data_IF_587442685370
#
_entry.id   IF_587442685370
#
_cell.length_a   1.000
_cell.length_b   1.000
_cell.length_c   1.000
_cell.angle_alpha   90.00
_cell.angle_beta   90.00
_cell.angle_gamma   90.00
#
_symmetry.space_group_name_H-M   'P 1'
#
loop_
_entity.id
_entity.type
_entity.pdbx_description
1 polymer ?
#
# COMPACT_ATOMS: atom_id res chain seq x y z
N UNK A 1 -4.90 -25.26 10.51
CA UNK A 1 -4.94 -24.47 12.02
C UNK A 1 -6.09 -25.33 12.86
N UNK A 2 -7.41 -24.81 12.35
CA UNK A 2 -8.59 -25.42 13.14
C UNK A 2 -8.99 -27.35 13.46
N UNK A 3 -7.87 -27.63 12.72
CA UNK A 3 -8.19 -29.05 12.35
C UNK A 3 -7.32 -30.05 13.48
N UNK A 4 -6.36 -28.96 14.13
CA UNK A 4 -5.42 -30.51 14.90
C UNK A 4 -5.79 -29.54 16.12
N UNK A 5 -7.01 -28.83 16.94
CA UNK A 5 -7.84 -28.36 18.38
C UNK A 5 -6.53 -27.75 19.04
N UNK A 6 -5.45 -27.24 18.24
CA UNK A 6 -4.84 -26.36 18.33
C UNK A 6 -4.99 -24.85 18.46
N UNK A 7 -4.42 -23.97 19.77
CA UNK A 7 -4.86 -22.48 19.47
C UNK A 7 -4.83 -22.22 18.15
N UNK A 8 -5.43 -21.49 17.49
CA UNK A 8 -5.45 -20.56 16.21
C UNK A 8 -4.62 -19.16 16.45
N UNK A 9 -3.96 -18.77 16.70
CA UNK A 9 -3.11 -17.72 17.53
C UNK A 9 -2.19 -17.00 16.47
N UNK A 10 -1.74 -16.07 15.89
CA UNK A 10 -0.85 -15.17 14.84
C UNK A 10 0.35 -15.88 15.06
N UNK A 11 1.05 -15.60 16.21
CA UNK A 11 2.29 -16.53 16.72
C UNK A 11 2.31 -17.70 16.19
N UNK A 12 1.53 -18.78 15.97
CA UNK A 12 1.79 -20.04 16.03
C UNK A 12 1.39 -20.35 14.16
N UNK A 13 0.84 -19.28 13.87
CA UNK A 13 0.51 -19.28 12.00
C UNK A 13 1.74 -19.06 11.63
N UNK A 14 2.50 -17.62 12.34
CA UNK A 14 3.81 -17.44 12.12
C UNK A 14 4.89 -18.46 12.03
N UNK A 15 4.92 -19.05 13.05
CA UNK A 15 5.26 -20.16 13.62
C UNK A 15 5.24 -21.42 12.26
N UNK A 16 4.45 -21.76 12.23
CA UNK A 16 3.94 -22.76 11.32
C UNK A 16 4.80 -22.67 10.17
N UNK A 17 4.12 -21.39 9.59
CA UNK A 17 4.67 -21.16 8.08
C UNK A 17 6.43 -20.66 7.64
N UNK A 18 6.90 -20.14 8.93
CA UNK A 18 8.52 -19.94 8.89
C UNK A 18 9.37 -20.78 9.93
N UNK A 19 8.69 -21.03 11.09
CA UNK A 19 9.90 -22.37 11.70
C UNK A 19 9.68 -23.57 11.50
N UNK A 20 8.46 -23.90 10.85
CA UNK A 20 8.42 -25.16 10.80
C UNK A 20 9.49 -25.96 9.39
N UNK A 21 10.28 -27.08 9.94
CA UNK A 21 11.00 -27.52 8.94
C UNK A 21 10.19 -27.82 7.67
N UNK A 22 10.69 -28.44 6.51
CA UNK A 22 9.73 -28.51 5.19
C UNK A 22 9.17 -29.31 5.09
N UNK A 23 9.52 -31.06 6.21
CA UNK A 23 8.72 -31.89 6.54
C UNK A 23 7.75 -31.56 7.36
N UNK A 24 8.14 -30.59 8.24
CA UNK A 24 6.89 -30.42 8.90
C UNK A 24 5.86 -29.56 8.55
N UNK A 25 5.84 -28.81 8.16
CA UNK A 25 5.18 -27.77 7.25
C UNK A 25 4.38 -28.64 5.97
N UNK A 26 5.14 -30.15 5.05
CA UNK A 26 4.58 -31.03 4.43
C UNK A 26 3.36 -31.90 4.97
N UNK A 27 4.19 -32.19 6.51
CA UNK A 27 3.52 -32.93 6.54
C UNK A 27 1.98 -32.60 7.43
N UNK A 28 1.98 -30.79 7.65
CA UNK A 28 0.91 -30.69 8.40
C UNK A 28 0.02 -29.88 7.22
N UNK A 29 0.53 -29.78 6.05
CA UNK A 29 -0.39 -29.56 5.20
C UNK A 29 -0.69 -30.17 4.17
N UNK A 30 -0.31 -31.54 4.82
CA UNK A 30 -1.01 -32.96 3.68
C UNK A 30 -2.01 -33.28 3.95
N UNK A 31 -2.72 -33.06 2.26
CA UNK A 31 -4.15 -33.28 2.31
C UNK A 31 -4.70 -31.80 2.06
N UNK A 32 -3.89 -30.98 1.65
CA UNK A 32 -4.48 -29.31 1.13
C UNK A 32 -3.92 -29.47 -0.01
N UNK A 33 -4.32 -28.49 -1.13
CA UNK A 33 -3.71 -27.79 -2.51
C UNK A 33 -2.46 -27.75 -2.47
N UNK A 34 -1.70 -27.07 -1.40
CA UNK A 34 -0.26 -26.78 -0.93
C UNK A 34 1.03 -28.23 -0.45
N UNK A 35 -0.11 -29.02 -0.40
CA UNK A 35 1.04 -30.22 -0.07
C UNK A 35 2.28 -30.40 -0.87
N UNK A 36 2.19 -30.36 -2.38
CA UNK A 36 3.45 -30.66 -3.58
C UNK A 36 3.65 -29.39 -3.63
N UNK A 37 3.64 -28.31 -2.48
CA UNK A 37 4.55 -26.96 -3.23
C UNK A 37 5.86 -27.14 -1.98
N UNK A 38 5.90 -28.08 -1.00
CA UNK A 38 6.96 -27.78 0.25
C UNK A 38 7.45 -29.44 0.27
N UNK A 39 6.71 -30.11 -0.98
CA UNK A 39 7.82 -31.52 -1.03
C UNK A 39 8.78 -31.43 -0.64
N UNK A 40 9.58 -32.92 0.03
CA UNK A 40 11.19 -32.76 0.09
C UNK A 40 12.26 -32.57 -0.91
N UNK A 41 11.33 -32.80 -2.25
CA UNK A 41 12.24 -32.97 -3.70
C UNK A 41 12.28 -31.53 -4.14
N UNK A 42 11.25 -30.25 -3.89
CA UNK A 42 11.45 -29.04 -4.22
C UNK A 42 11.80 -28.14 -3.38
N UNK A 43 12.83 -28.26 -2.80
CA UNK A 43 13.35 -27.56 -1.52
C UNK A 43 14.10 -26.30 -1.54
N UNK A 44 14.12 -26.02 -3.08
CA UNK A 44 14.49 -24.86 -3.63
C UNK A 44 13.48 -24.23 -3.93
N UNK A 45 12.14 -24.44 -4.06
CA UNK A 45 11.30 -23.74 -4.55
C UNK A 45 10.38 -23.05 -3.12
N UNK A 46 10.53 -24.23 -2.07
CA UNK A 46 9.96 -23.92 -0.87
C UNK A 46 10.50 -22.76 -0.23
N UNK A 47 11.88 -22.74 -0.33
CA UNK A 47 12.53 -21.62 0.32
C UNK A 47 12.39 -20.38 -0.82
N UNK A 48 12.17 -20.55 -1.91
CA UNK A 48 11.63 -19.15 -2.61
C UNK A 48 10.62 -18.94 -2.24
N UNK A 49 9.41 -19.78 -1.66
CA UNK A 49 8.19 -19.33 -1.53
C UNK A 49 8.23 -18.52 -0.08
N UNK A 50 8.70 -19.76 1.07
CA UNK A 50 8.90 -19.03 1.95
C UNK A 50 9.61 -17.76 2.09
N UNK A 51 10.56 -16.89 1.38
CA UNK A 51 11.31 -15.89 1.26
C UNK A 51 10.45 -14.80 1.01
N UNK A 52 9.38 -15.14 0.26
CA UNK A 52 8.64 -14.35 -0.58
C UNK A 52 7.13 -13.74 0.77
N UNK A 53 7.05 -15.07 0.92
CA UNK A 53 6.10 -15.01 2.54
C UNK A 53 6.63 -13.97 3.60
N UNK A 54 8.31 -14.37 4.21
CA UNK A 54 7.78 -13.76 5.36
C UNK A 54 8.19 -12.17 5.39
N UNK A 55 8.61 -12.03 3.51
CA UNK A 55 8.87 -10.30 3.70
C UNK A 55 7.05 -9.79 3.59
N UNK A 56 6.01 -10.28 2.97
CA UNK A 56 4.55 -9.84 3.57
C UNK A 56 4.08 -9.62 5.12
N UNK A 57 4.33 -11.23 5.35
CA UNK A 57 3.62 -11.59 6.72
C UNK A 57 4.64 -11.01 7.87
N UNK A 58 5.78 -10.67 7.91
CA UNK A 58 6.32 -9.59 9.29
C UNK A 58 5.93 -8.87 9.80
N UNK A 59 4.21 -8.11 8.85
CA UNK A 59 3.28 -7.28 9.94
C UNK A 59 2.39 -7.84 10.87
N UNK A 60 2.15 -8.78 10.48
CA UNK A 60 1.27 -9.96 11.74
C UNK A 60 1.82 -9.86 12.92
N UNK A 61 3.17 -9.64 13.06
CA UNK A 61 3.86 -9.48 14.24
C UNK A 61 3.42 -8.81 15.14
N UNK A 62 2.62 -7.61 14.39
CA UNK A 62 1.80 -6.45 15.20
C UNK A 62 0.46 -6.79 15.72
N UNK A 63 0.04 -7.70 15.29
CA UNK A 63 -1.01 -8.37 16.00
C UNK A 63 -1.14 -9.26 17.18
N UNK A 64 0.56 -9.34 18.04
CA UNK A 64 0.85 -10.03 18.73
C UNK A 64 -0.21 -9.66 19.97
N UNK A 65 -0.03 -10.72 21.01
CA UNK A 65 -1.13 -9.69 22.24
C UNK A 65 -2.72 -9.55 22.26
N UNK A 66 -3.34 -9.90 20.99
CA UNK A 66 -4.92 -9.53 20.56
C UNK A 66 -5.34 -10.75 21.33
N UNK A 67 -4.92 -12.15 20.99
CA UNK A 67 -5.62 -13.49 21.67
C UNK A 67 -5.22 -13.55 23.05
N UNK A 68 -4.90 -12.54 23.79
CA UNK A 68 -4.20 -12.80 25.37
C UNK A 68 -5.55 -12.84 26.03
N UNK A 69 -5.54 -13.89 26.85
CA UNK A 69 -6.50 -14.35 27.84
C UNK A 69 -6.20 -13.68 29.12
N UNK A 70 -7.21 -13.17 29.94
CA UNK A 70 -7.32 -12.84 31.76
C UNK A 70 -6.50 -14.41 32.66
N UNK A 71 -7.04 -14.08 33.59
CA UNK A 71 -6.53 -15.16 34.34
C UNK A 71 -7.54 -16.07 34.53
N UNK A 72 -8.91 -15.73 34.32
CA UNK A 72 -9.77 -16.85 34.19
C UNK A 72 -10.26 -17.33 32.62
N UNK A 73 -9.51 -17.23 31.98
CA UNK A 73 -9.22 -17.70 30.45
C UNK A 73 -10.06 -17.16 29.40
N UNK A 74 -10.79 -15.95 29.35
CA UNK A 74 -11.13 -15.40 28.63
C UNK A 74 -10.53 -14.17 28.11
N UNK A 75 -11.14 -13.86 26.69
CA UNK A 75 -10.13 -13.03 25.89
C UNK A 75 -10.43 -11.63 26.93
N UNK A 76 -9.01 -10.87 26.98
CA UNK A 76 -8.83 -9.69 27.53
C UNK A 76 -9.41 -8.69 27.06
N UNK A 77 -9.64 -9.22 25.54
CA UNK A 77 -10.04 -8.17 24.54
C UNK A 77 -11.12 -8.51 23.37
N UNK A 78 -12.45 -8.03 23.35
CA UNK A 78 -13.44 -8.65 22.71
C UNK A 78 -13.06 -8.72 21.08
N UNK A 79 -13.18 -10.14 20.70
CA UNK A 79 -13.01 -10.12 19.08
C UNK A 79 -13.44 -8.95 18.19
N UNK A 80 -13.00 -8.85 17.55
CA UNK A 80 -12.91 -7.43 16.15
C UNK A 80 -13.41 -8.18 15.12
N UNK A 81 -14.52 -8.58 14.63
CA UNK A 81 -14.29 -8.57 12.80
C UNK A 81 -14.84 -7.23 12.23
N UNK A 82 -14.07 -7.15 11.12
CA UNK A 82 -14.46 -5.97 10.28
C UNK A 82 -15.63 -6.21 9.55
N UNK A 83 -15.74 -7.53 8.85
CA UNK A 83 -16.51 -7.97 8.21
C UNK A 83 -17.74 -8.28 8.48
N UNK A 84 -18.06 -8.63 9.94
CA UNK A 84 -19.37 -8.64 11.03
C UNK A 84 -20.27 -6.81 11.38
N UNK A 85 -18.76 -6.04 11.68
CA UNK A 85 -18.95 -4.50 11.87
C UNK A 85 -19.59 -3.92 10.35
N UNK A 86 -19.18 -4.01 8.73
CA UNK A 86 -19.50 -3.50 7.75
C UNK A 86 -21.26 -4.27 7.27
N UNK A 87 -21.04 -5.70 7.82
CA UNK A 87 -22.11 -6.10 7.13
C UNK A 87 -23.29 -5.67 8.37
N UNK A 88 -23.60 -5.51 9.45
CA UNK A 88 -24.69 -5.19 10.25
C UNK A 88 -24.85 -3.58 10.34
N UNK A 89 -26.24 -3.27 9.66
CA UNK A 89 -26.96 -2.05 9.39
C UNK A 89 -27.22 -1.36 10.91
N UNK A 90 -27.40 -1.82 11.96
CA UNK A 90 -27.15 -1.33 13.11
C UNK A 90 -26.01 -0.59 13.60
N UNK A 91 -24.91 -0.93 13.21
CA UNK A 91 -23.34 -0.62 13.65
C UNK A 91 -22.99 1.42 12.89
N UNK A 92 -23.07 2.15 13.80
CA UNK A 92 -22.48 3.66 13.47
C UNK A 92 -21.78 4.23 13.79
N UNK A 93 -21.01 4.80 13.30
CA UNK A 93 -19.74 5.62 12.98
C UNK A 93 -18.50 5.64 12.39
N UNK A 94 -17.10 5.53 12.93
CA UNK A 94 -16.14 5.26 11.76
C UNK A 94 -14.95 4.52 12.38
N UNK A 95 -14.91 3.53 11.65
CA UNK A 95 -13.68 2.63 11.69
C UNK A 95 -12.33 3.25 11.26
N UNK A 96 -11.24 3.80 12.09
CA UNK A 96 -9.88 4.19 11.90
C UNK A 96 -9.19 3.35 11.68
N UNK A 97 -8.44 3.60 10.20
CA UNK A 97 -7.47 2.29 10.08
C UNK A 97 -6.44 3.44 10.17
N UNK A 98 -5.10 3.39 11.04
CA UNK A 98 -4.24 4.48 11.64
C UNK A 98 -2.87 3.71 11.25
N UNK A 99 -1.92 4.81 11.24
CA UNK A 99 -0.37 4.13 11.14
C UNK A 99 0.32 5.78 11.43
N UNK A 100 0.94 5.23 12.37
CA UNK A 100 2.28 6.52 12.40
C UNK A 100 2.91 6.56 11.31
N UNK A 101 3.14 7.91 10.42
CA UNK A 101 4.56 7.63 9.26
C UNK A 101 5.60 6.90 9.41
N UNK A 102 6.58 7.15 10.37
CA UNK A 102 7.60 6.14 11.14
C UNK A 102 7.50 4.40 10.57
N UNK A 103 6.15 4.30 10.95
CA UNK A 103 5.66 2.85 11.18
C UNK A 103 4.91 2.17 9.79
N UNK A 104 4.73 3.04 8.61
CA UNK A 104 3.64 3.25 8.00
C UNK A 104 4.09 2.04 6.89
N UNK A 105 5.07 1.83 6.55
CA UNK A 105 5.59 1.03 5.73
C UNK A 105 5.70 -0.24 6.24
N UNK A 106 5.83 -0.84 7.72
CA UNK A 106 5.76 -1.93 8.01
C UNK A 106 4.49 -1.96 8.54
N UNK A 107 3.22 -1.57 8.29
CA UNK A 107 2.14 -1.58 8.46
C UNK A 107 1.06 -1.73 7.40
N UNK A 108 1.29 -1.28 6.17
CA UNK A 108 1.06 -0.99 5.68
C UNK A 108 0.41 -2.49 4.58
N UNK A 109 1.06 -3.69 4.84
CA UNK A 109 0.36 -4.83 4.26
C UNK A 109 -0.49 -5.13 5.16
N UNK A 110 -1.04 -4.85 6.32
CA UNK A 110 -2.28 -5.09 7.23
C UNK A 110 -3.49 -3.88 6.82
N UNK A 111 -2.83 -2.72 6.72
CA UNK A 111 -3.86 -1.82 6.51
C UNK A 111 -4.39 -2.15 5.32
N UNK A 112 -3.84 -2.34 3.52
CA UNK A 112 -3.89 -2.83 2.54
C UNK A 112 -5.30 -4.01 3.11
N UNK A 113 -4.59 -4.96 3.74
CA UNK A 113 -5.73 -6.37 4.07
C UNK A 113 -6.96 -6.19 4.56
N UNK A 114 -7.17 -5.34 5.67
CA UNK A 114 -8.49 -4.55 6.36
C UNK A 114 -8.85 -3.61 5.33
N UNK A 115 -8.62 -3.01 4.71
CA UNK A 115 -9.35 -2.19 3.64
C UNK A 115 -9.74 -3.16 2.54
N UNK A 116 -9.29 -3.89 2.22
CA UNK A 116 -9.94 -5.20 1.15
C UNK A 116 -10.28 -6.09 1.96
N UNK A 117 -10.45 -6.35 2.81
CA UNK A 117 -11.77 -7.07 3.87
C UNK A 117 -13.38 -6.04 4.29
N UNK A 118 -12.45 -4.84 4.18
CA UNK A 118 -14.03 -4.30 4.40
C UNK A 118 -14.80 -4.02 3.08
N UNK A 119 -13.97 -3.93 2.12
CA UNK A 119 -14.21 -3.58 0.86
C UNK A 119 -15.10 -4.82 0.13
N UNK A 120 -14.44 -6.10 0.37
CA UNK A 120 -15.21 -7.45 0.17
C UNK A 120 -16.30 -7.46 1.11
N UNK A 121 -16.54 -7.16 1.98
CA UNK A 121 -17.56 -7.41 3.06
C UNK A 121 -18.77 -6.41 2.70
N UNK A 122 -18.51 -5.47 1.95
CA UNK A 122 -19.47 -4.36 1.46
C UNK A 122 -20.12 -5.16 0.44
N UNK A 123 -19.11 -5.60 -0.74
CA UNK A 123 -19.88 -6.56 -1.66
C UNK A 123 -20.38 -7.85 -1.15
N UNK A 124 -20.30 -7.99 -0.22
CA UNK A 124 -21.43 -9.23 0.39
C UNK A 124 -22.57 -8.74 1.07
N UNK A 125 -22.94 -7.11 1.11
CA UNK A 125 -24.08 -7.02 1.19
C UNK A 125 -25.57 -7.19 0.78
N UNK A 126 -26.84 -7.21 0.96
CA UNK A 126 -28.16 -6.99 -0.02
C UNK A 126 -27.89 -5.44 -0.57
N UNK A 127 -28.40 -5.58 -2.01
CA UNK A 127 -28.88 -4.36 -2.77
C UNK A 127 -29.98 -3.52 -1.65
N UNK A 128 -29.42 -2.25 -1.66
CA UNK A 128 -29.87 -1.60 -1.10
C UNK A 128 -29.57 0.21 -1.51
N UNK A 129 -30.39 1.08 -1.79
CA UNK A 129 -30.28 2.42 -2.70
C UNK A 129 -30.33 3.43 -1.45
N UNK A 130 -30.79 3.01 0.10
CA UNK A 130 -30.31 3.53 0.86
C UNK A 130 -28.98 3.80 1.81
N UNK A 131 -28.69 2.80 2.00
CA UNK A 131 -27.33 2.27 2.45
C UNK A 131 -25.96 3.26 1.90
N UNK A 132 -25.53 3.63 2.80
CA UNK A 132 -24.72 4.63 2.44
C UNK A 132 -23.02 4.73 3.28
N UNK A 133 -22.06 3.28 2.99
CA UNK A 133 -20.79 3.06 3.77
C UNK A 133 -19.71 3.44 3.02
N UNK A 134 -18.89 4.63 3.41
CA UNK A 134 -17.88 5.85 3.30
C UNK A 134 -16.68 4.74 3.23
N UNK A 135 -16.03 4.66 1.83
CA UNK A 135 -14.22 4.42 2.10
C UNK A 135 -13.65 5.68 1.57
N UNK A 136 -13.05 5.81 2.90
CA UNK A 136 -12.18 7.06 2.60
C UNK A 136 -10.64 7.03 2.59
N UNK A 137 -10.00 6.94 1.96
CA UNK A 137 -8.40 6.71 1.06
C UNK A 137 -8.23 8.05 0.97
N UNK A 138 -7.27 8.42 2.50
CA UNK A 138 -6.65 9.78 2.40
C UNK A 138 -5.32 10.37 1.36
N UNK A 139 -4.64 8.95 1.04
CA UNK A 139 -3.24 8.48 0.08
C UNK A 139 -3.50 7.00 -0.92
N UNK A 140 -4.37 6.78 -1.45
CA UNK A 140 -4.16 5.33 -2.16
C UNK A 140 -3.15 4.81 -2.70
N UNK A 141 -2.04 5.53 -3.39
CA UNK A 141 -0.92 4.94 -3.90
C UNK A 141 -0.10 4.65 -2.96
N UNK A 142 -0.03 5.44 -1.52
CA UNK A 142 0.41 4.78 -0.34
C UNK A 142 0.39 3.68 0.34
N UNK A 143 -0.43 2.14 0.01
CA UNK A 143 -1.10 1.62 0.05
C UNK A 143 -0.65 0.08 -0.59
N UNK A 144 -0.15 -0.71 -0.70
CA UNK A 144 -0.32 -2.18 -0.96
C UNK A 144 -1.16 -2.03 -2.22
N UNK A 145 -0.94 -2.93 -3.63
CA UNK A 145 -2.03 -2.81 -4.85
C UNK A 145 -3.10 -3.37 -4.12
N UNK A 146 -4.23 -3.20 -4.27
CA UNK A 146 -5.57 -3.56 -3.71
C UNK A 146 -5.93 -4.57 -4.99
N UNK A 147 -5.84 -5.86 -4.72
CA UNK A 147 -6.20 -6.83 -5.72
C UNK A 147 -7.88 -6.22 -6.30
N UNK A 148 -8.37 -6.26 -7.59
CA UNK A 148 -9.76 -6.65 -8.10
C UNK A 148 -10.09 -4.97 -7.50
N UNK A 149 -9.69 -4.17 -7.25
CA UNK A 149 -10.19 -2.64 -6.84
C UNK A 149 -11.37 -1.81 -7.76
N UNK A 150 -10.54 -1.93 -8.67
CA UNK A 150 -11.47 -1.16 -10.06
C UNK A 150 -13.03 -2.25 -9.96
N UNK A 151 -12.68 -3.61 -10.41
CA UNK A 151 -14.15 -4.18 -10.26
C UNK A 151 -14.73 -4.01 -8.90
N UNK A 152 -14.47 -3.54 -7.76
CA UNK A 152 -15.41 -3.47 -6.37
C UNK A 152 -15.73 -1.97 -6.47
N UNK A 153 -14.80 -0.80 -6.65
CA UNK A 153 -15.47 0.46 -7.20
C UNK A 153 -16.38 0.39 -7.94
N UNK A 154 -16.62 -0.61 -9.15
CA UNK A 154 -17.66 -0.40 -9.89
C UNK A 154 -19.08 -1.03 -9.48
N UNK A 155 -18.90 -2.14 -8.83
CA UNK A 155 -19.83 -2.71 -8.59
C UNK A 155 -20.44 -2.49 -7.19
N UNK A 156 -20.26 -1.74 -5.93
CA UNK A 156 -20.17 -1.44 -4.68
C UNK A 156 -21.40 -0.58 -4.61
N UNK A 157 -21.12 0.42 -5.78
CA UNK A 157 -22.85 1.27 -5.85
C UNK A 157 -24.09 0.82 -5.16
N UNK A 158 -24.34 -0.42 -5.61
CA UNK A 158 -25.77 -1.01 -5.85
C UNK A 158 -25.83 -1.59 -4.03
N UNK A 159 -24.54 -1.75 -3.26
CA UNK A 159 -24.85 -2.32 -2.08
C UNK A 159 -24.28 -1.02 -1.08
N UNK A 160 -24.51 -0.13 -1.60
CA UNK A 160 -24.37 1.49 -0.90
C UNK A 160 -22.62 1.94 -0.59
N UNK A 161 -21.90 1.26 -1.41
CA UNK A 161 -20.61 1.79 -1.21
C UNK A 161 -20.43 2.79 -1.79
N UNK A 162 -19.41 4.06 -1.09
CA UNK A 162 -19.06 5.21 -1.28
C UNK A 162 -17.64 5.12 -1.49
N UNK A 163 -16.64 5.31 -2.14
CA UNK A 163 -15.24 6.00 -2.45
C UNK A 163 -15.00 7.30 -2.31
N UNK A 164 -14.09 7.92 -1.50
CA UNK A 164 -13.78 8.94 -1.47
C UNK A 164 -12.06 8.36 -1.75
N UNK A 165 -10.83 9.16 -2.66
CA UNK A 165 -9.81 8.84 -3.17
C UNK A 165 -9.02 9.93 -2.87
N UNK A 166 -7.66 10.29 -2.17
CA UNK A 166 -6.87 11.34 -2.66
C UNK A 166 -6.06 10.47 -3.42
N UNK A 167 -4.91 11.16 -4.37
CA UNK A 167 -4.22 11.18 -5.40
C UNK A 167 -3.62 12.71 -5.36
N UNK A 168 -1.68 12.38 -4.90
CA UNK A 168 -1.02 12.74 -5.11
C UNK A 168 -0.49 13.55 -6.34
N UNK A 169 -0.70 12.23 -6.96
CA UNK A 169 -0.30 12.01 -8.80
C UNK A 169 -0.81 10.81 -9.19
N UNK A 170 -1.12 11.16 -11.01
CA UNK A 170 -1.22 10.13 -11.50
C UNK A 170 -0.29 9.24 -11.91
N UNK A 171 0.51 9.30 -11.75
CA UNK A 171 2.28 8.61 -12.07
C UNK A 171 2.26 7.53 -11.12
N UNK A 172 1.75 8.22 -9.64
CA UNK A 172 1.87 7.07 -8.47
C UNK A 172 1.02 5.84 -8.34
N UNK A 173 -0.19 6.37 -8.90
CA UNK A 173 -1.13 5.61 -9.80
C UNK A 173 -0.93 4.33 -10.70
N UNK A 174 -0.28 5.44 -11.62
CA UNK A 174 0.26 4.05 -12.86
C UNK A 174 1.19 3.53 -12.08
N UNK A 175 2.38 3.67 -11.37
CA UNK A 175 3.07 2.79 -10.91
C UNK A 175 2.55 1.73 -10.13
N UNK A 176 1.95 2.06 -9.11
CA UNK A 176 1.15 0.74 -8.18
C UNK A 176 0.36 -0.30 -9.06
N UNK A 177 -0.99 0.19 -10.16
CA UNK A 177 -2.24 -0.60 -10.69
C UNK A 177 -1.82 -0.84 -12.25
N UNK A 178 -0.62 -0.31 -12.32
CA UNK A 178 -0.72 -0.35 -14.14
C UNK A 178 -1.28 0.85 -15.11
N UNK A 179 -0.75 0.82 -16.56
CA UNK A 179 -1.68 2.21 -16.99
C UNK A 179 -3.19 1.84 -17.27
N UNK A 180 -3.55 0.61 -17.73
CA UNK A 180 -4.62 0.43 -17.98
C UNK A 180 -5.63 0.22 -16.63
N UNK A 181 -5.03 -0.37 -15.45
CA UNK A 181 -5.94 -0.05 -14.32
C UNK A 181 -6.11 1.11 -13.85
N UNK A 182 -4.71 2.24 -13.82
CA UNK A 182 -4.94 3.23 -13.76
C UNK A 182 -6.46 4.50 -14.29
N UNK A 183 -6.02 3.96 -15.42
CA UNK A 183 -6.69 4.58 -16.35
C UNK A 183 -8.64 4.08 -15.79
N UNK A 184 -8.97 3.21 -15.69
CA UNK A 184 -10.17 2.73 -15.25
C UNK A 184 -10.32 3.19 -14.04
N UNK A 185 -9.86 2.91 -12.93
CA UNK A 185 -10.05 3.27 -11.58
C UNK A 185 -9.80 4.90 -11.53
N UNK A 186 -9.45 5.67 -12.45
CA UNK A 186 -9.40 7.41 -12.46
C UNK A 186 -10.96 7.14 -12.86
N UNK A 187 -11.15 6.53 -14.63
CA UNK A 187 -12.45 7.07 -15.33
C UNK A 187 -14.19 6.87 -14.28
N UNK A 188 -13.67 5.48 -12.97
CA UNK A 188 -14.79 5.20 -12.17
C UNK A 188 -15.28 6.71 -10.78
N UNK A 189 -14.27 7.35 -11.40
CA UNK A 189 -14.26 8.49 -10.24
C UNK A 189 -14.81 10.13 -10.83
N UNK A 190 -16.26 9.90 -10.25
CA UNK A 190 -17.35 10.67 -11.43
C UNK A 190 -17.08 12.59 -11.04
N UNK A 191 -17.20 12.45 -9.41
CA UNK A 191 -17.03 13.60 -8.90
C UNK A 191 -15.42 13.60 -8.70
N UNK A 192 -14.99 15.45 -8.92
CA UNK A 192 -13.28 15.44 -9.22
C UNK A 192 -13.44 16.64 -8.53
N UNK A 193 -12.37 16.48 -7.68
CA UNK A 193 -11.86 18.13 -6.90
C UNK A 193 -10.35 18.27 -7.72
N UNK A 194 -9.67 18.90 -8.64
CA UNK A 194 -8.72 19.02 -8.81
C UNK A 194 -7.87 20.41 -7.89
N UNK A 195 -7.14 20.45 -7.62
CA UNK A 195 -6.28 20.88 -6.18
C UNK A 195 -4.71 21.68 -7.32
N UNK A 196 -3.93 22.13 -7.13
CA UNK A 196 -3.08 22.48 -7.54
C UNK A 196 -1.85 21.41 -7.88
N UNK A 197 -1.25 20.65 -8.92
CA UNK A 197 -0.48 20.45 -9.71
C UNK A 197 0.60 20.45 -10.06
N UNK A 198 1.95 20.34 -9.51
CA UNK A 198 3.14 21.46 -9.77
C UNK A 198 3.37 20.35 -11.04
N UNK A 199 3.12 19.17 -11.42
CA UNK A 199 3.83 18.50 -12.42
C UNK A 199 3.16 19.08 -13.80
N UNK A 200 3.76 18.76 -15.22
CA UNK A 200 3.46 19.33 -16.40
C UNK A 200 2.37 18.45 -16.68
N UNK A 201 2.89 17.00 -16.31
CA UNK A 201 1.64 15.35 -16.41
C UNK A 201 0.35 15.89 -15.98
N UNK A 202 0.47 15.86 -14.77
CA UNK A 202 -0.75 15.62 -13.97
C UNK A 202 -1.66 17.39 -14.46
N UNK A 203 -0.83 18.55 -14.44
CA UNK A 203 -1.69 19.84 -14.51
C UNK A 203 -2.43 19.56 -16.11
N UNK A 204 -1.75 18.49 -17.11
CA UNK A 204 -2.48 18.58 -18.40
C UNK A 204 -3.61 17.47 -18.59
N UNK A 205 -3.43 16.40 -17.69
CA UNK A 205 -4.54 15.45 -17.27
C UNK A 205 -5.75 16.24 -16.34
N UNK A 206 -5.60 16.95 -15.48
CA UNK A 206 -6.38 17.59 -15.13
C UNK A 206 -7.21 18.57 -16.09
N UNK A 207 -6.29 19.58 -16.96
CA UNK A 207 -7.03 20.61 -17.73
C UNK A 207 -7.71 19.59 -18.90
N UNK A 208 -7.48 18.69 -19.54
CA UNK A 208 -7.69 17.69 -20.14
C UNK A 208 -9.78 17.65 -19.88
N UNK A 209 -9.32 16.54 -18.47
CA UNK A 209 -10.47 16.52 -18.15
C UNK A 209 -11.83 17.08 -17.67
N UNK A 210 -11.40 18.88 -17.10
CA UNK A 210 -11.94 19.59 -16.65
C UNK A 210 -12.49 20.06 -17.99
N UNK A 211 -12.13 20.09 -19.37
CA UNK A 211 -12.87 20.15 -20.85
C UNK A 211 -12.42 21.63 -21.46
N UNK A 212 -13.05 21.58 -22.94
CA UNK A 212 -12.83 22.67 -23.66
C UNK A 212 -14.17 23.21 -23.52
N UNK A 213 -13.46 24.59 -24.14
CA UNK A 213 -15.17 25.49 -24.40
C UNK A 213 -14.46 26.14 -25.57
N UNK A 214 -15.88 26.49 -26.16
CA UNK A 214 -15.53 27.53 -27.66
C UNK A 214 -15.90 28.70 -27.40
N UNK A 215 -15.29 29.84 -27.66
CA UNK A 215 -15.11 31.05 -27.47
C UNK A 215 -15.67 32.15 -28.51
N UNK A 216 -16.42 32.82 -29.30
CA UNK A 216 -16.19 33.58 -29.90
C UNK A 216 -15.47 34.65 -29.52
N UNK A 217 -14.74 35.07 -30.28
CA UNK A 217 -14.01 36.00 -29.67
C UNK A 217 -13.64 37.23 -30.76
N UNK A 218 -14.36 38.62 -30.25
CA UNK A 218 -14.16 39.36 -31.58
C UNK A 218 -12.69 40.58 -31.54
N UNK A 219 -12.31 40.31 -32.44
CA UNK A 219 -10.87 41.37 -32.83
C UNK A 219 -11.05 42.33 -33.66
N UNK A 220 -10.54 43.92 -32.86
CA UNK A 220 -11.42 44.93 -33.60
C UNK A 220 -9.81 45.21 -34.08
N UNK A 221 -9.88 45.57 -35.56
CA UNK A 221 -8.25 45.89 -35.94
C UNK A 221 -8.82 47.69 -36.46
N UNK A 222 -7.83 48.09 -35.80
CA UNK A 222 -7.91 49.90 -36.23
C UNK A 222 -6.97 50.09 -37.11
N UNK A 223 -6.88 50.60 -38.58
CA UNK A 223 -6.46 50.77 -39.47
C UNK A 223 -6.00 52.90 -39.56
N UNK A 224 -4.79 52.99 -39.39
CA UNK A 224 -4.25 54.21 -39.51
C UNK A 224 -3.72 54.77 -39.82
N UNK A 225 -4.42 55.58 -40.76
CA UNK A 225 -4.01 56.28 -42.34
C UNK A 225 -3.63 57.95 -42.19
N UNK A 226 -2.66 57.93 -42.96
CA UNK A 226 -2.00 59.27 -43.05
C UNK A 226 -2.59 60.53 -42.62
N UNK A 227 -4.36 60.26 -42.91
CA UNK A 227 -4.72 61.54 -43.11
C UNK A 227 -6.07 61.12 -42.10
N UNK A 228 -6.42 62.36 -41.28
CA UNK A 228 -7.58 62.30 -40.22
C UNK A 228 -9.24 61.91 -40.20
N UNK A 229 -8.99 62.11 -41.96
CA UNK A 229 -10.62 61.71 -42.22
C UNK A 229 -10.74 60.50 -42.69
N UNK A 230 -9.80 59.11 -42.15
CA UNK A 230 -9.53 58.49 -43.11
C UNK A 230 -9.33 56.87 -42.40
N UNK A 231 -9.58 57.04 -41.51
CA UNK A 231 -9.52 56.04 -40.11
C UNK A 231 -10.39 54.89 -40.10
N UNK A 232 -10.56 53.77 -40.94
CA UNK A 232 -10.99 52.35 -40.71
C UNK A 232 -11.06 51.43 -39.64
N UNK A 233 -12.65 51.29 -39.22
CA UNK A 233 -12.23 50.67 -37.92
C UNK A 233 -12.88 48.98 -38.61
N UNK A 234 -12.54 47.66 -38.67
CA UNK A 234 -12.71 46.37 -39.09
C UNK A 234 -12.64 45.20 -37.39
N UNK A 235 -14.65 44.76 -37.70
CA UNK A 235 -14.47 43.89 -36.64
C UNK A 235 -14.78 42.16 -37.10
N UNK A 236 -13.48 41.86 -37.08
CA UNK A 236 -13.77 40.24 -37.10
C UNK A 236 -14.21 39.58 -36.25
N UNK A 237 -15.08 38.38 -36.63
CA UNK A 237 -15.13 37.37 -35.72
C UNK A 237 -15.09 35.82 -35.73
N UNK A 238 -13.83 35.44 -34.60
CA UNK A 238 -13.38 34.22 -34.83
C UNK A 238 -13.71 33.43 -33.60
N UNK A 239 -14.64 32.36 -33.67
CA UNK A 239 -14.63 31.15 -32.84
C UNK A 239 -13.62 30.42 -32.42
N UNK A 240 -12.69 30.02 -31.31
CA UNK A 240 -11.51 29.28 -30.99
C UNK A 240 -12.43 28.34 -29.96
N UNK A 241 -11.46 27.07 -30.09
CA UNK A 241 -11.71 26.25 -29.11
C UNK A 241 -10.00 26.36 -27.90
N UNK A 242 -10.49 26.46 -26.51
CA UNK A 242 -9.60 26.36 -25.58
C UNK A 242 -9.93 25.83 -24.32
N UNK A 243 -8.96 25.04 -23.59
CA UNK A 243 -9.26 24.39 -22.56
C UNK A 243 -10.31 25.75 -21.60
N UNK A 244 -11.10 24.80 -21.25
CA UNK A 244 -11.95 26.11 -19.75
C UNK A 244 -10.96 26.39 -18.82
N UNK A 245 -10.03 25.35 -18.46
CA UNK A 245 -8.86 25.53 -17.26
C UNK A 245 -7.71 25.33 -18.24
N UNK A 246 -6.80 26.13 -18.03
CA UNK A 246 -5.54 25.45 -18.85
C UNK A 246 -4.73 25.01 -17.53
N UNK A 247 -3.33 24.21 -18.22
CA UNK A 247 -2.43 23.83 -17.61
C UNK A 247 -1.50 24.24 -16.39
N UNK A 248 -1.37 25.97 -16.51
CA UNK A 248 -0.95 27.31 -16.35
C UNK A 248 -1.94 27.43 -15.00
N UNK A 249 -2.80 27.84 -15.36
CA UNK A 249 -3.74 27.96 -13.96
C UNK A 249 -4.40 27.21 -13.21
N UNK A 250 -3.94 25.63 -13.39
CA UNK A 250 -4.15 24.18 -12.32
C UNK A 250 -2.42 24.47 -11.50
N UNK A 251 -1.35 24.81 -12.32
CA UNK A 251 0.32 25.14 -11.55
C UNK A 251 -0.11 26.68 -10.45
N UNK A 252 -0.42 27.01 -11.35
CA UNK A 252 -0.26 28.55 -10.43
C UNK A 252 -1.61 28.64 -9.52
N UNK A 253 -2.67 27.75 -9.22
CA UNK A 253 -3.69 27.87 -8.22
C UNK A 253 -3.05 28.04 -6.82
N UNK A 254 -3.44 28.90 -5.72
CA UNK A 254 -2.83 28.70 -4.71
C UNK A 254 -3.54 27.76 -3.60
N UNK A 255 -3.21 27.51 -2.84
CA UNK A 255 -3.59 26.77 -1.61
C UNK A 255 -4.83 27.16 -0.87
N UNK A 256 -6.01 25.71 -0.70
CA UNK A 256 -7.04 25.59 -0.09
C UNK A 256 -8.01 26.12 -1.64
N UNK A 257 -7.07 26.42 -3.04
CA UNK A 257 -8.06 26.42 -4.11
C UNK A 257 -8.12 25.13 -4.41
N UNK A 258 -9.55 24.62 -5.29
CA UNK A 258 -9.88 23.73 -6.42
C UNK A 258 -10.78 23.76 -7.49
N UNK A 259 -10.79 23.19 -8.50
CA UNK A 259 -11.91 23.18 -9.46
C UNK A 259 -12.34 22.01 -9.05
N UNK A 260 -13.95 22.19 -9.25
CA UNK A 260 -14.87 20.97 -9.12
C UNK A 260 -15.56 20.72 -10.31
N UNK A 261 -15.91 18.90 -10.38
CA UNK A 261 -16.56 18.90 -11.72
C UNK A 261 -17.43 17.72 -11.43
N UNK A 262 -18.46 17.59 -11.03
CA UNK A 262 -19.46 16.65 -10.75
C UNK A 262 -20.52 16.07 -12.06
N UNK A 263 -20.63 15.04 -11.71
CA UNK A 263 -21.62 13.85 -13.35
C UNK A 263 -22.78 15.06 -13.38
N UNK A 264 -22.79 14.84 -14.31
CA UNK A 264 -24.09 15.58 -15.13
C UNK A 264 -24.30 16.87 -15.20
N UNK A 265 -23.55 17.18 -14.60
CA UNK A 265 -23.03 19.47 -14.95
C UNK A 265 -22.08 19.39 -16.52
N UNK A 266 -22.68 20.29 -16.62
CA UNK A 266 -21.74 20.93 -18.15
C UNK A 266 -20.66 22.08 -17.40
N UNK A 267 -20.86 22.28 -16.42
CA UNK A 267 -19.86 23.72 -15.47
C UNK A 267 -18.75 23.36 -14.42
N UNK A 268 -18.04 23.58 -14.36
CA UNK A 268 -16.80 23.61 -13.84
C UNK A 268 -16.84 24.92 -12.75
N UNK A 269 -16.75 24.84 -11.45
CA UNK A 269 -16.55 25.67 -10.54
C UNK A 269 -15.07 25.64 -9.83
N UNK A 270 -14.71 26.82 -9.99
CA UNK A 270 -13.16 27.06 -8.73
C UNK A 270 -13.99 27.23 -7.37
N UNK A 271 -13.82 26.47 -6.22
CA UNK A 271 -14.10 26.87 -4.75
C UNK A 271 -12.53 27.35 -4.61
N UNK A 272 -13.06 28.50 -3.59
CA UNK A 272 -12.34 28.75 -2.09
C UNK A 272 -12.47 27.68 -0.66
N UNK A 273 -11.40 26.83 -1.03
CA UNK A 273 -11.93 26.49 0.35
C UNK A 273 -11.74 27.32 1.62
N UNK A 274 -12.35 26.74 2.98
CA UNK A 274 -11.76 27.59 4.31
C UNK A 274 -10.64 26.74 5.24
N UNK A 275 -9.65 26.59 5.43
CA UNK A 275 -9.18 25.90 6.86
C UNK A 275 -10.21 25.92 8.18
N UNK A 276 -11.35 24.64 8.30
CA UNK A 276 -11.33 24.64 9.59
C UNK A 276 -10.96 24.36 10.94
N UNK A 277 -10.47 24.71 11.63
CA UNK A 277 -9.88 23.82 12.85
C UNK A 277 -10.51 23.52 13.72
N UNK A 278 -10.38 22.32 12.90
CA UNK A 278 -11.21 21.32 14.34
C UNK A 278 -10.77 21.33 15.94
N UNK A 279 -12.07 20.51 16.65
CA UNK A 279 -10.88 20.78 17.74
C UNK A 279 -10.41 19.00 18.34
N UNK A 280 -9.28 19.10 18.69
CA UNK A 280 -8.62 17.96 19.54
C UNK A 280 -9.60 16.94 20.20
N UNK A 281 -10.73 15.65 19.86
CA UNK A 281 -11.37 15.23 20.47
C UNK A 281 -10.89 14.23 21.45
N UNK A 282 -9.94 13.21 20.94
CA UNK A 282 -9.12 12.55 21.02
C UNK A 282 -7.20 12.59 21.11
N UNK A 283 -6.70 12.00 21.40
CA UNK A 283 -5.55 11.65 21.29
C UNK A 283 -4.96 11.12 19.51
N UNK A 284 -4.28 11.85 18.42
CA UNK A 284 -4.06 11.25 17.56
C UNK A 284 -3.58 9.73 17.66
N UNK A 285 -2.42 9.43 18.82
CA UNK A 285 -1.67 8.15 19.20
C UNK A 285 -1.67 8.07 20.28
N UNK A 286 -2.41 6.64 20.37
CA UNK A 286 -2.12 6.13 22.50
C UNK A 286 -1.20 5.21 21.82
N UNK A 287 0.23 5.20 22.37
CA UNK A 287 0.85 3.86 22.20
C UNK A 287 0.65 2.67 22.80
N UNK A 288 0.27 1.81 22.33
CA UNK A 288 0.44 0.57 23.23
C UNK A 288 1.38 -0.27 23.66
N UNK A 289 1.40 -0.39 25.14
CA UNK A 289 2.49 -1.19 26.08
C UNK A 289 2.15 -2.54 25.53
N UNK A 290 3.33 -3.40 24.89
CA UNK A 290 3.20 -4.28 24.86
C UNK A 290 4.65 -4.64 24.20
N UNK A 291 4.88 -6.07 25.02
CA UNK A 291 6.08 -7.08 24.96
C UNK A 291 5.84 -8.41 23.73
N UNK A 292 6.48 -8.45 23.34
CA UNK A 292 6.46 -9.08 21.81
C UNK A 292 6.60 -10.49 22.86
N UNK A 293 5.29 -11.32 22.62
CA UNK A 293 5.46 -13.30 23.35
C UNK A 293 6.93 -13.77 22.47
N UNK A 294 7.72 -14.28 23.40
CA UNK A 294 8.76 -15.40 23.20
C UNK A 294 8.64 -16.23 21.65
N UNK A 295 7.56 -17.04 21.26
CA UNK A 295 7.08 -17.37 20.66
C UNK A 295 7.11 -16.42 19.18
N UNK A 296 6.62 -15.25 18.99
CA UNK A 296 6.35 -13.88 18.26
C UNK A 296 7.74 -13.72 18.00
N UNK A 297 8.92 -13.12 18.89
CA UNK A 297 9.93 -12.83 19.13
C UNK A 297 10.69 -14.06 17.90
N UNK A 298 10.28 -15.27 18.12
CA UNK A 298 11.71 -16.14 17.53
C UNK A 298 10.72 -16.41 16.14
N UNK A 299 9.56 -16.49 15.62
CA UNK A 299 9.08 -16.47 14.74
C UNK A 299 9.25 -15.01 14.06
N UNK A 300 9.41 -13.84 14.35
CA UNK A 300 10.07 -12.25 13.91
C UNK A 300 11.62 -12.92 13.22
N UNK A 301 12.00 -13.32 14.03
CA UNK A 301 14.03 -13.60 13.78
C UNK A 301 14.09 -14.62 12.93
N UNK A 302 12.75 -15.75 12.50
CA UNK A 302 12.78 -16.27 11.29
C UNK A 302 12.56 -16.14 10.14
N UNK A 303 11.72 -14.87 10.49
CA UNK A 303 11.24 -14.48 9.30
C UNK A 303 12.59 -13.54 8.63
N UNK A 304 13.38 -13.18 9.16
CA UNK A 304 14.28 -12.32 9.24
C UNK A 304 15.11 -12.95 8.78
N UNK A 305 15.63 -14.07 8.81
CA UNK A 305 16.61 -15.38 8.03
C UNK A 305 16.01 -15.55 7.04
N UNK A 306 14.83 -16.34 6.64
CA UNK A 306 14.49 -16.11 5.61
C UNK A 306 14.76 -15.63 4.62
N UNK A 307 13.98 -14.13 4.84
CA UNK A 307 13.74 -12.89 3.97
C UNK A 307 15.60 -12.46 3.40
N UNK A 308 16.64 -12.48 4.71
CA UNK A 308 18.09 -11.97 4.19
C UNK A 308 18.77 -12.90 4.22
N UNK A 309 18.73 -13.91 4.78
CA UNK A 309 20.31 -14.87 4.81
C UNK A 309 19.86 -16.18 4.07
N UNK A 310 18.95 -16.88 3.98
CA UNK A 310 18.53 -18.13 3.47
C UNK A 310 18.15 -17.84 1.74
N UNK A 311 17.98 -16.67 1.15
CA UNK A 311 18.05 -16.67 -0.44
C UNK A 311 19.75 -16.64 -0.56
N UNK A 312 20.46 -15.96 0.28
CA UNK A 312 21.88 -16.16 -0.11
C UNK A 312 22.48 -17.21 -0.28
N UNK A 313 22.08 -18.30 0.78
CA UNK A 313 22.44 -19.96 0.82
C UNK A 313 22.05 -20.77 -0.20
N UNK A 314 20.94 -20.47 -0.76
CA UNK A 314 20.08 -22.11 -1.13
C UNK A 314 19.84 -21.51 -2.86
N UNK A 315 19.62 -20.09 -3.18
CA UNK A 315 19.24 -19.32 -4.81
C UNK A 315 20.61 -19.02 -5.35
N UNK A 316 19.93 -18.37 -6.40
CA UNK A 316 21.16 -18.23 -7.79
C UNK A 316 21.50 -16.71 -7.55
N UNK A 317 22.01 -16.37 -8.09
CA UNK A 317 22.56 -14.96 -8.16
C UNK A 317 21.27 -14.36 -8.60
N UNK A 318 20.55 -14.73 -9.93
CA UNK A 318 19.72 -13.82 -10.91
C UNK A 318 18.32 -13.65 -9.73
N UNK A 319 18.05 -15.16 -8.94
CA UNK A 319 16.85 -14.99 -8.27
C UNK A 319 17.23 -14.28 -6.85
N UNK A 320 18.49 -14.40 -6.48
CA UNK A 320 18.47 -13.49 -5.48
C UNK A 320 17.99 -12.18 -5.58
N UNK A 321 18.89 -11.36 -6.83
CA UNK A 321 18.66 -10.07 -7.47
C UNK A 321 17.39 -9.88 -7.28
N UNK A 322 16.17 -10.42 -7.90
CA UNK A 322 14.96 -10.73 -8.20
C UNK A 322 14.27 -10.67 -6.82
N UNK A 323 14.69 -10.96 -5.98
CA UNK A 323 13.93 -10.95 -4.95
C UNK A 323 14.30 -9.79 -3.87
N UNK A 324 15.46 -9.26 -4.45
CA UNK A 324 16.08 -7.95 -3.28
C UNK A 324 15.79 -6.75 -4.03
N UNK A 325 14.99 -6.80 -4.88
CA UNK A 325 14.34 -5.98 -6.07
C UNK A 325 13.17 -5.56 -5.96
N UNK A 326 12.09 -6.86 -5.24
CA UNK A 326 11.18 -6.99 -4.53
C UNK A 326 10.86 -5.94 -3.65
N UNK A 327 11.71 -6.48 -2.28
CA UNK A 327 12.07 -5.75 -1.14
C UNK A 327 12.47 -4.62 -1.01
N UNK A 328 13.40 -3.89 -2.16
CA UNK A 328 13.33 -2.38 -2.13
C UNK A 328 12.27 -2.04 -2.55
N UNK A 329 11.17 -1.97 -3.25
CA UNK A 329 10.27 -1.67 -3.79
C UNK A 329 9.52 -1.36 -2.54
N UNK A 330 9.42 -2.04 -1.77
CA UNK A 330 8.49 -1.96 -0.34
C UNK A 330 8.76 -1.06 0.74
N UNK A 331 9.76 0.32 0.15
CA UNK A 331 9.80 0.89 0.73
C UNK A 331 10.11 2.75 -0.29
N UNK A 332 9.36 3.61 0.21
CA UNK A 332 8.82 5.23 -0.69
C UNK A 332 10.06 5.77 0.09
N UNK A 333 10.13 5.86 0.94
CA UNK A 333 11.53 6.47 1.21
C UNK A 333 12.94 6.30 2.30
N UNK A 334 14.14 6.66 2.13
CA UNK A 334 15.21 6.02 3.02
C UNK A 334 15.33 6.13 4.02
N UNK A 335 14.25 7.10 4.94
CA UNK A 335 13.67 7.00 6.69
C UNK A 335 13.45 5.90 6.97
N UNK A 336 12.19 5.07 6.11
CA UNK A 336 11.79 3.93 6.70
C UNK A 336 12.27 2.60 6.04
N UNK A 337 13.16 2.63 5.06
CA UNK A 337 14.25 2.16 4.74
C UNK A 337 14.89 0.90 6.28
N UNK A 338 15.83 2.50 6.73
CA UNK A 338 16.71 2.91 7.76
C UNK A 338 16.20 2.05 8.89
N UNK A 339 14.66 2.23 9.47
CA UNK A 339 13.96 2.29 10.12
C UNK A 339 13.99 0.52 10.49
N UNK A 340 13.47 -0.04 9.20
CA UNK A 340 13.35 -1.51 9.25
C UNK A 340 14.88 -1.94 8.72
N UNK A 341 15.79 -0.97 8.52
CA UNK A 341 17.33 -2.14 8.54
C UNK A 341 17.68 -2.18 9.92
N UNK A 342 17.08 -1.30 10.63
CA UNK A 342 18.02 -1.31 11.99
C UNK A 342 17.48 -2.81 12.92
N UNK A 343 15.63 -2.73 12.38
CA UNK A 343 15.39 -3.88 13.23
C UNK A 343 15.32 -5.20 12.73
N UNK A 344 16.01 -4.97 11.26
CA UNK A 344 16.81 -6.58 10.79
C UNK A 344 17.86 -6.85 11.11
N UNK A 345 18.93 -5.65 11.38
CA UNK A 345 20.18 -6.61 11.62
C UNK A 345 20.25 -6.42 12.94
N UNK A 346 19.12 -6.09 14.29
CA UNK A 346 18.68 -6.74 15.46
C UNK A 346 18.42 -8.41 15.51
N UNK A 347 17.88 -8.07 14.56
CA UNK A 347 17.29 -9.52 14.47
C UNK A 347 18.03 -10.66 14.07
N UNK A 348 19.07 -9.95 12.86
CA UNK A 348 20.17 -10.69 12.36
C UNK A 348 21.31 -11.27 12.87
N UNK A 349 21.30 -10.57 14.33
CA UNK A 349 22.04 -11.04 14.90
C UNK A 349 21.83 -11.78 16.64
N UNK A 350 20.81 -11.98 16.63
CA UNK A 350 19.57 -12.75 17.68
C UNK A 350 20.63 -14.63 17.22
N UNK A 351 20.38 -15.34 18.88
CA UNK A 351 20.88 -16.38 19.13
C UNK A 351 20.28 -17.86 17.76
N UNK A 352 18.80 -16.88 17.93
CA UNK A 352 17.95 -17.73 16.76
C UNK A 352 18.17 -17.59 15.34
N UNK A 353 18.35 -16.99 14.97
CA UNK A 353 19.64 -16.71 13.39
C UNK A 353 20.29 -17.28 13.04
N UNK A 354 21.03 -17.10 14.13
CA UNK A 354 22.68 -18.17 14.29
C UNK A 354 22.06 -19.91 14.36
N UNK A 355 21.67 -20.08 14.85
CA UNK A 355 21.36 -21.41 15.36
C UNK A 355 20.76 -22.15 14.29
N UNK A 356 20.13 -21.16 13.27
CA UNK A 356 19.60 -21.35 11.89
C UNK A 356 20.60 -21.57 10.96
N UNK A 357 21.07 -20.84 11.05
CA UNK A 357 22.50 -21.05 9.91
C UNK A 357 23.65 -22.02 10.35
N UNK A 358 24.24 -22.59 11.54
CA UNK A 358 24.67 -23.19 11.64
C UNK A 358 24.18 -25.00 11.28
N UNK A 359 22.32 -25.01 12.13
CA UNK A 359 21.73 -26.28 11.42
C UNK A 359 21.53 -26.42 10.04
N UNK A 360 21.32 -25.32 9.29
CA UNK A 360 21.64 -25.04 7.55
C UNK A 360 22.94 -25.75 6.66
N UNK A 361 23.89 -25.02 8.03
CA UNK A 361 25.95 -25.80 7.69
C UNK A 361 25.74 -27.29 7.92
N UNK A 362 25.10 -27.56 8.84
CA UNK A 362 25.09 -28.86 9.15
C UNK A 362 24.25 -29.70 8.00
N UNK A 363 23.31 -29.18 7.82
CA UNK A 363 22.28 -30.32 6.65
C UNK A 363 23.16 -30.13 5.43
N UNK A 364 23.43 -28.97 5.11
CA UNK A 364 24.45 -29.06 3.98
C UNK A 364 26.28 -29.52 3.83
N UNK A 365 26.11 -30.64 5.03
CA UNK A 365 27.82 -31.18 4.99
C UNK A 365 28.11 -32.04 3.63
N UNK A 366 28.66 -31.25 2.78
CA UNK A 366 29.72 -31.53 1.61
C UNK A 366 30.14 -30.52 1.23
N UNK A 367 30.39 -29.78 1.96
CA UNK A 367 31.29 -28.19 0.65
C UNK A 367 31.52 -27.33 1.97
N UNK A 368 32.97 -27.07 2.24
CA UNK A 368 33.57 -26.14 3.30
C UNK A 368 33.58 -24.85 2.58
N UNK A 369 33.30 -24.71 1.41
CA UNK A 369 32.47 -23.58 0.89
C UNK A 369 31.11 -22.85 1.21
N UNK A 370 30.12 -23.66 1.72
CA UNK A 370 29.29 -23.30 2.02
C UNK A 370 29.30 -22.61 3.89
N UNK A 371 29.96 -22.92 4.56
CA UNK A 371 30.23 -22.24 5.54
C UNK A 371 30.52 -20.97 5.60
N UNK A 372 31.58 -20.25 4.62
CA UNK A 372 32.08 -19.87 3.86
C UNK A 372 31.45 -18.61 3.47
N UNK A 373 30.65 -19.15 2.66
CA UNK A 373 30.02 -18.40 2.02
C UNK A 373 28.74 -17.80 3.14
N UNK A 374 27.80 -18.74 3.87
CA UNK A 374 27.29 -18.67 5.06
C UNK A 374 27.86 -17.05 5.66
N UNK A 375 29.35 -17.65 6.24
CA UNK A 375 29.55 -16.02 7.25
C UNK A 375 29.93 -15.11 6.43
N UNK A 376 30.48 -15.31 4.61
CA UNK A 376 29.96 -13.81 4.01
C UNK A 376 28.39 -13.16 3.90
N UNK A 377 27.73 -13.97 3.56
CA UNK A 377 26.25 -13.63 3.25
C UNK A 377 25.57 -12.92 4.80
N UNK A 378 26.16 -13.43 5.78
CA UNK A 378 25.92 -12.53 7.03
C UNK A 378 26.52 -11.59 7.51
N UNK A 379 28.16 -11.50 6.88
CA UNK A 379 28.89 -10.07 7.21
C UNK A 379 28.51 -8.72 5.83
N UNK A 380 27.92 -9.36 4.52
CA UNK A 380 27.11 -8.96 3.30
C UNK A 380 25.99 -8.31 3.79
N UNK A 381 24.96 -9.17 4.45
CA UNK A 381 24.00 -9.17 4.45
C UNK A 381 23.88 -7.75 6.09
N UNK A 382 24.90 -7.91 6.40
CA UNK A 382 25.30 -6.68 7.65
C UNK A 382 25.79 -5.87 7.48
N UNK A 383 26.86 -5.37 6.07
CA UNK A 383 27.34 -4.43 5.68
C UNK A 383 26.40 -3.96 4.24
N UNK A 384 25.81 -4.85 3.72
CA UNK A 384 24.91 -4.10 2.37
C UNK A 384 23.94 -3.50 2.90
N UNK A 385 23.65 -3.91 4.04
CA UNK A 385 22.64 -2.88 4.85
C UNK A 385 23.21 -1.60 5.56
N UNK A 386 24.38 -1.38 5.75
CA UNK A 386 25.44 -0.07 5.81
C UNK A 386 25.67 0.66 4.20
N UNK A 387 25.71 0.07 3.16
CA UNK A 387 26.19 0.67 1.69
C UNK A 387 24.65 1.07 1.28
N UNK A 388 23.72 0.79 1.58
CA UNK A 388 22.48 1.31 1.26
C UNK A 388 22.18 2.57 1.53
N UNK A 389 22.71 3.04 1.95
CA UNK A 389 22.94 4.53 2.93
C UNK A 389 23.70 5.31 2.16
N UNK A 390 24.98 5.04 1.30
CA UNK A 390 25.64 5.95 0.24
C UNK A 390 25.43 5.90 -1.17
N UNK A 391 24.48 4.94 -1.84
CA UNK A 391 24.31 5.11 -3.27
C UNK A 391 22.95 5.75 -3.41
N UNK A 392 22.42 6.31 -2.49
CA UNK A 392 21.27 7.06 -2.45
C UNK A 392 21.11 8.69 -2.16
N UNK A 393 22.40 8.63 -1.85
CA UNK A 393 23.12 10.15 -1.27
C UNK A 393 23.45 10.72 -2.52
N UNK A 394 23.08 10.31 -3.98
CA UNK A 394 24.05 10.92 -5.26
C UNK A 394 23.41 11.55 -5.60
#
# INVERSE_FOLDING_TARGET
MSQDDKPCSTARLLSLILTSELEALGNFLQGTESASLVSKDIKKTAISIKSVLATYIKSLRFLDGLDEKDDKGQPKRKPFSIIDWVQDDNQKGFLFLSSNAQQHASLRPLISTWLAIASNAILGLKDDEDRRIWVIMDEMPSLHKLPELDNIISEVRKFGGCYVIGLQSYAQLVKTYGKNTADVIFDLLNTRFYFRAPSAQMAHISSKDLGEQEVDVSRENISYGANALRDGVSIGHQTITRPVVSSSEIQAMDDLQCYLRVPGSSFITQLDLHFDKMRDVTPAFIKREHTLSPAMTKAYQEAVYCECVAPGLFLSEEERNALSSRQSEQFETPEEMKLETDQIKEATQSETVKNLINDDAENLKSDNHYQKRAQQELEESAISQDIGMDEISK
#
